data_IF_886208472583
#
_entry.id   IF_886208472583
#
_cell.length_a   1.000
_cell.length_b   1.000
_cell.length_c   1.000
_cell.angle_alpha   90.00
_cell.angle_beta   90.00
_cell.angle_gamma   90.00
#
_symmetry.space_group_name_H-M   'P 1'
#
loop_
_entity.id
_entity.type
_entity.pdbx_description
1 polymer ?
#
# COMPACT_ATOMS: atom_id res chain seq x y z
N UNK A 1 -1.11 -29.08 10.64
CA UNK A 1 -2.30 -30.31 10.06
C UNK A 1 -1.45 -30.29 8.78
N UNK A 2 -0.71 -31.75 8.11
CA UNK A 2 -0.23 -31.90 7.06
C UNK A 2 -1.72 -32.17 5.93
N UNK A 3 -1.95 -31.57 4.90
CA UNK A 3 -2.39 -31.80 4.39
C UNK A 3 -3.14 -33.18 3.19
N UNK A 4 -1.45 -33.99 3.57
CA UNK A 4 -1.89 -34.74 2.33
C UNK A 4 -1.33 -34.87 0.75
N UNK A 5 -0.84 -33.69 0.90
CA UNK A 5 0.10 -32.88 -0.72
C UNK A 5 1.38 -33.51 -0.38
N UNK A 6 2.28 -34.41 -1.10
CA UNK A 6 3.27 -34.63 -1.28
C UNK A 6 3.92 -33.97 -2.43
N UNK A 7 4.56 -32.99 -1.84
CA UNK A 7 5.76 -32.37 -3.14
C UNK A 7 6.96 -33.02 -3.24
N UNK A 8 7.21 -33.75 -4.61
CA UNK A 8 8.53 -34.34 -5.07
C UNK A 8 9.82 -33.91 -5.54
N UNK A 9 9.43 -32.68 -6.00
CA UNK A 9 10.37 -31.45 -6.39
C UNK A 9 11.21 -30.48 -5.26
N UNK A 10 12.26 -29.66 -5.44
CA UNK A 10 12.65 -28.31 -4.57
C UNK A 10 11.99 -27.41 -4.81
N UNK A 11 11.59 -26.43 -3.68
CA UNK A 11 10.73 -25.18 -4.00
C UNK A 11 11.92 -24.28 -4.43
N UNK A 12 11.24 -23.49 -5.58
CA UNK A 12 12.02 -22.04 -6.15
C UNK A 12 11.05 -21.41 -6.19
N UNK A 13 11.83 -19.78 -6.17
CA UNK A 13 11.90 -18.57 -6.36
C UNK A 13 11.71 -18.53 -8.15
N UNK A 14 11.03 -18.00 -8.31
CA UNK A 14 11.11 -17.57 -9.66
C UNK A 14 9.97 -16.59 -9.73
N UNK A 15 10.12 -15.76 -11.01
CA UNK A 15 9.64 -14.07 -11.03
C UNK A 15 8.40 -15.08 -11.49
N UNK A 16 6.95 -14.58 -11.14
CA UNK A 16 5.72 -14.64 -11.58
C UNK A 16 5.79 -14.81 -13.30
N UNK A 17 6.54 -13.36 -13.21
CA UNK A 17 6.41 -12.82 -15.35
C UNK A 17 7.48 -14.29 -15.84
N UNK A 18 8.27 -14.52 -15.09
CA UNK A 18 9.45 -15.32 -15.76
C UNK A 18 8.56 -17.11 -16.00
N UNK A 19 7.88 -17.57 -14.91
CA UNK A 19 8.05 -18.67 -15.15
C UNK A 19 5.95 -18.77 -15.85
N UNK A 20 5.52 -17.84 -15.81
CA UNK A 20 4.31 -17.10 -17.20
C UNK A 20 4.92 -16.99 -18.70
N UNK A 21 6.44 -17.06 -18.72
CA UNK A 21 6.72 -16.46 -20.13
C UNK A 21 7.67 -17.15 -20.84
N UNK A 22 8.76 -17.97 -19.38
CA UNK A 22 9.54 -18.66 -19.94
C UNK A 22 10.06 -20.36 -20.11
N UNK A 23 8.57 -20.47 -19.84
CA UNK A 23 8.21 -22.35 -19.71
C UNK A 23 7.12 -23.02 -20.69
N UNK A 24 7.33 -23.55 -21.29
CA UNK A 24 5.92 -24.28 -22.29
C UNK A 24 4.48 -23.46 -21.91
N UNK A 25 4.24 -22.29 -23.14
CA UNK A 25 3.03 -21.99 -23.06
C UNK A 25 2.07 -22.82 -23.57
N UNK A 26 2.49 -24.02 -24.01
CA UNK A 26 1.55 -25.13 -24.75
C UNK A 26 0.71 -25.98 -24.19
N UNK A 27 0.89 -25.93 -22.42
CA UNK A 27 0.01 -26.41 -21.37
C UNK A 27 -1.03 -25.62 -21.14
N UNK A 28 -2.03 -25.86 -20.88
CA UNK A 28 -3.23 -25.26 -20.32
C UNK A 28 -3.10 -25.50 -18.57
N UNK A 29 -2.96 -24.10 -18.04
CA UNK A 29 -2.87 -24.15 -17.09
C UNK A 29 -4.45 -24.27 -16.01
N UNK A 30 -4.44 -24.90 -15.09
CA UNK A 30 -6.12 -25.13 -14.19
C UNK A 30 -5.58 -24.28 -12.75
N UNK A 31 -6.57 -23.37 -12.43
CA UNK A 31 -6.04 -22.81 -11.09
C UNK A 31 -7.16 -24.15 -10.25
N UNK A 32 -6.20 -24.24 -9.14
CA UNK A 32 -6.57 -25.29 -7.83
C UNK A 32 -7.02 -24.99 -6.93
N UNK A 33 -6.54 -23.59 -6.54
CA UNK A 33 -6.98 -22.46 -5.48
C UNK A 33 -6.67 -21.19 -5.56
N UNK A 34 -7.97 -20.43 -5.01
CA UNK A 34 -7.48 -18.49 -4.69
C UNK A 34 -7.49 -18.25 -3.45
N UNK A 35 -6.85 -17.13 -2.81
CA UNK A 35 -7.22 -16.59 -1.18
C UNK A 35 -6.95 -15.56 -1.51
N UNK A 36 -8.87 -14.78 -1.32
CA UNK A 36 -8.79 -13.39 -1.40
C UNK A 36 -8.19 -12.42 -0.60
N UNK A 37 -7.57 -10.88 -0.89
CA UNK A 37 -7.08 -10.29 0.28
C UNK A 37 -7.99 -9.68 1.46
N UNK A 38 -8.13 -9.18 2.42
CA UNK A 38 -8.40 -7.96 2.74
C UNK A 38 -8.93 -7.46 1.86
N UNK A 39 -9.68 -6.49 2.22
CA UNK A 39 -10.36 -4.91 1.73
C UNK A 39 -9.65 -4.10 2.07
N UNK A 40 -9.56 -3.00 0.98
CA UNK A 40 -8.49 -2.11 1.06
C UNK A 40 -8.92 -0.91 1.97
N UNK A 41 -9.71 -0.65 2.96
CA UNK A 41 -10.20 -0.37 4.39
C UNK A 41 -9.46 -0.84 5.23
N UNK A 42 -9.21 -1.97 5.35
CA UNK A 42 -9.20 -2.81 6.44
C UNK A 42 -7.05 -2.93 6.32
N UNK A 43 -6.75 -2.80 5.05
CA UNK A 43 -4.69 -2.50 4.57
C UNK A 43 -4.84 -1.43 5.31
N UNK A 44 -5.60 0.06 4.98
CA UNK A 44 -5.07 1.15 5.35
C UNK A 44 -5.29 1.15 6.51
N UNK A 45 -6.61 0.47 7.52
CA UNK A 45 -6.64 0.76 8.95
C UNK A 45 -5.00 0.14 9.16
N UNK A 46 -4.60 -0.86 8.88
CA UNK A 46 -3.31 -1.61 9.58
C UNK A 46 -1.94 -0.67 8.91
N UNK A 47 -2.18 -0.02 8.43
CA UNK A 47 -1.16 1.39 8.01
C UNK A 47 -1.60 2.47 9.46
N UNK A 48 -2.71 3.00 9.19
CA UNK A 48 -2.54 4.28 9.95
C UNK A 48 -2.78 4.07 11.42
N UNK A 49 -2.97 3.33 12.05
CA UNK A 49 -3.40 2.27 12.90
C UNK A 49 -2.35 1.74 13.81
N UNK A 50 -1.36 1.18 12.98
CA UNK A 50 -0.25 0.95 13.80
C UNK A 50 0.82 0.98 13.12
N UNK A 51 1.36 2.28 12.58
CA UNK A 51 2.12 2.20 11.40
C UNK A 51 3.46 1.49 10.73
N UNK A 52 2.38 0.62 9.69
CA UNK A 52 2.78 -0.42 9.43
C UNK A 52 3.17 -0.65 8.06
N UNK A 53 5.07 -0.45 8.10
CA UNK A 53 5.71 -0.11 6.98
C UNK A 53 5.78 -0.52 5.62
N UNK A 54 5.87 -2.15 5.96
CA UNK A 54 5.52 -3.14 4.68
C UNK A 54 4.31 -2.93 4.13
N UNK A 55 3.09 -2.77 4.81
CA UNK A 55 1.39 -2.07 3.80
C UNK A 55 1.45 -1.13 3.37
N UNK A 56 2.05 -0.08 3.71
CA UNK A 56 2.84 1.16 3.09
C UNK A 56 3.39 1.15 1.67
N UNK A 57 4.39 0.38 2.12
CA UNK A 57 4.70 0.17 0.71
C UNK A 57 4.59 -0.80 -0.22
N UNK A 58 3.55 -1.63 0.29
CA UNK A 58 2.73 -2.65 -0.67
C UNK A 58 1.84 -2.09 -1.53
N UNK A 59 1.26 -1.31 -0.96
CA UNK A 59 0.21 -0.16 -1.16
C UNK A 59 0.28 0.66 -2.22
N UNK A 60 1.79 1.61 -1.79
CA UNK A 60 2.32 2.29 -2.73
C UNK A 60 2.95 1.47 -4.30
N UNK A 61 3.11 0.51 -3.99
CA UNK A 61 3.61 -0.45 -5.47
C UNK A 61 2.66 -0.92 -5.83
N UNK A 62 1.01 -1.55 -5.44
CA UNK A 62 0.18 -1.88 -5.87
C UNK A 62 -0.37 -0.43 -6.83
N UNK A 63 -0.44 0.74 -6.14
CA UNK A 63 -0.85 1.84 -7.36
C UNK A 63 0.04 2.00 -8.33
N UNK A 64 1.45 1.65 -8.43
CA UNK A 64 2.33 1.52 -10.18
C UNK A 64 1.64 0.79 -10.92
N UNK A 65 1.30 -1.20 -10.33
CA UNK A 65 0.51 -1.86 -10.90
C UNK A 65 -0.90 -1.38 -11.36
N UNK A 66 -1.57 -0.67 -10.72
CA UNK A 66 -2.87 0.20 -11.61
C UNK A 66 -2.52 1.10 -12.56
N UNK A 67 -1.46 1.54 -12.29
CA UNK A 67 -1.09 3.00 -13.42
C UNK A 67 -0.04 2.35 -14.48
N UNK A 68 1.13 1.57 -14.25
CA UNK A 68 1.87 1.17 -15.45
C UNK A 68 1.96 -0.31 -15.89
N UNK A 69 1.28 -1.18 -14.62
CA UNK A 69 1.54 -2.48 -15.41
C UNK A 69 2.17 -3.19 -14.31
N UNK A 70 2.65 -2.56 -13.71
CA UNK A 70 4.31 -3.60 -12.68
C UNK A 70 4.54 -2.67 -11.26
N UNK A 71 4.68 -3.39 -10.60
CA UNK A 71 4.72 -2.62 -9.19
C UNK A 71 6.39 -2.27 -8.57
N UNK A 72 6.43 -1.35 -8.37
CA UNK A 72 7.74 -0.52 -8.20
C UNK A 72 7.33 0.83 -7.57
N UNK A 73 8.18 1.20 -6.66
CA UNK A 73 8.30 2.43 -5.45
C UNK A 73 8.14 3.57 -6.29
N UNK A 74 8.91 3.41 -7.41
CA UNK A 74 8.89 4.78 -8.35
C UNK A 74 7.62 4.85 -9.12
N UNK A 75 6.99 3.68 -9.84
CA UNK A 75 5.70 3.42 -10.04
C UNK A 75 4.26 4.31 -9.54
N UNK A 76 4.67 3.99 -8.06
CA UNK A 76 3.78 4.42 -7.07
C UNK A 76 4.19 5.52 -6.43
N UNK A 77 4.86 6.32 -6.68
CA UNK A 77 5.35 7.69 -6.18
C UNK A 77 4.34 8.46 -7.66
N UNK A 78 4.70 7.76 -8.54
CA UNK A 78 4.56 8.93 -9.88
C UNK A 78 3.00 8.71 -9.40
N UNK A 79 2.39 7.87 -9.58
CA UNK A 79 0.86 7.44 -8.91
C UNK A 79 -0.11 8.41 -8.13
N UNK A 80 1.09 8.69 -7.18
CA UNK A 80 0.89 9.54 -5.79
C UNK A 80 0.84 11.30 -6.04
N UNK A 81 1.90 11.48 -7.14
CA UNK A 81 1.72 12.90 -7.64
C UNK A 81 1.07 13.18 -8.71
N UNK A 82 0.75 12.13 -9.11
CA UNK A 82 -0.58 12.38 -10.49
C UNK A 82 -2.05 12.51 -9.63
N UNK A 83 -2.10 12.18 -7.91
CA UNK A 83 -3.33 12.32 -7.62
C UNK A 83 -3.20 13.03 -7.19
N UNK A 84 -2.47 13.88 -6.35
CA UNK A 84 -2.06 15.21 -5.69
C UNK A 84 -2.33 16.36 -6.73
N UNK A 85 -1.86 16.61 -7.83
CA UNK A 85 -2.03 17.53 -8.91
C UNK A 85 -3.49 17.42 -9.28
N UNK A 86 -4.28 16.40 -9.39
CA UNK A 86 -5.45 16.25 -10.06
C UNK A 86 -6.72 16.52 -9.04
N UNK A 87 -6.11 16.75 -7.76
CA UNK A 87 -6.53 17.61 -6.77
C UNK A 87 -6.22 18.82 -6.30
N UNK A 88 -5.42 19.19 -7.63
CA UNK A 88 -5.12 20.85 -7.28
C UNK A 88 -3.77 20.93 -5.77
N UNK A 89 -3.18 20.25 -5.43
CA UNK A 89 -2.37 20.15 -4.35
C UNK A 89 -0.85 20.67 -5.27
N UNK A 90 -0.09 21.60 -4.63
CA UNK A 90 0.89 21.81 -5.21
C UNK A 90 1.74 20.84 -4.74
N UNK A 91 2.76 20.03 -5.89
CA UNK A 91 3.89 19.55 -5.46
C UNK A 91 5.06 20.22 -5.03
N UNK A 92 5.19 21.37 -5.37
CA UNK A 92 6.41 22.09 -4.95
C UNK A 92 6.83 21.82 -3.78
N UNK A 93 8.14 21.12 -3.26
CA UNK A 93 8.82 20.55 -2.58
C UNK A 93 8.14 19.41 -1.34
N UNK A 94 7.67 18.85 -2.13
CA UNK A 94 7.18 17.41 -2.67
C UNK A 94 7.87 16.60 -2.68
N UNK A 95 8.75 15.78 -1.67
CA UNK A 95 10.15 14.67 -2.21
C UNK A 95 9.15 12.95 -1.61
N UNK A 96 9.11 12.38 -2.04
CA UNK A 96 8.63 10.69 -1.57
C UNK A 96 9.18 9.73 -2.38
N UNK A 97 10.01 9.17 -1.58
CA UNK A 97 11.28 7.68 -1.54
C UNK A 97 10.71 6.41 -1.72
N UNK A 98 9.62 6.64 -0.32
CA UNK A 98 8.76 5.22 0.05
C UNK A 98 7.51 5.86 0.23
N UNK A 99 6.87 4.35 0.46
CA UNK A 99 5.32 4.70 0.87
C UNK A 99 4.86 5.07 2.29
N UNK A 100 6.24 4.38 2.95
CA UNK A 100 5.79 4.32 4.89
C UNK A 100 6.58 5.62 5.72
N UNK A 101 7.17 6.46 4.89
CA UNK A 101 8.02 7.95 5.77
C UNK A 101 9.17 7.59 6.49
N UNK A 102 10.00 6.28 6.08
CA UNK A 102 11.23 5.59 6.87
C UNK A 102 12.32 6.53 6.19
N UNK A 103 11.95 6.44 4.65
CA UNK A 103 13.17 7.76 4.26
C UNK A 103 13.11 8.48 4.64
N UNK A 104 14.61 9.20 5.05
CA UNK A 104 15.14 10.90 5.65
C UNK A 104 14.99 11.67 4.36
N UNK A 105 14.71 11.28 2.94
CA UNK A 105 14.90 12.22 2.24
C UNK A 105 13.22 12.29 1.83
N UNK A 106 12.27 12.10 2.79
CA UNK A 106 10.46 12.36 2.21
C UNK A 106 10.88 13.65 2.41
N UNK A 107 9.78 14.43 1.74
CA UNK A 107 9.65 15.70 2.12
C UNK A 107 8.21 15.96 1.80
N UNK A 108 7.41 16.51 3.36
CA UNK A 108 6.17 17.04 2.56
C UNK A 108 5.91 18.64 3.26
N UNK A 109 5.52 19.76 2.73
CA UNK A 109 5.06 20.55 3.25
C UNK A 109 3.85 20.39 4.38
N UNK A 110 3.36 21.47 5.49
CA UNK A 110 2.62 21.61 6.36
C UNK A 110 0.78 21.73 5.54
N UNK A 111 1.48 22.76 3.82
CA UNK A 111 0.24 23.14 3.99
C UNK A 111 -0.30 21.98 2.46
N UNK A 112 0.45 21.25 2.14
CA UNK A 112 -0.09 20.18 1.50
C UNK A 112 -0.55 19.03 2.44
N UNK A 113 0.01 18.89 3.44
CA UNK A 113 -0.40 17.94 4.34
C UNK A 113 -1.84 18.32 4.68
N UNK A 114 -2.27 19.51 4.94
CA UNK A 114 -3.71 20.32 5.66
C UNK A 114 -4.08 20.00 4.50
N UNK A 115 -3.95 19.99 3.20
CA UNK A 115 -4.88 20.41 2.03
C UNK A 115 -5.50 18.78 1.64
N UNK A 116 -4.63 17.76 1.96
CA UNK A 116 -4.88 16.36 1.92
C UNK A 116 -5.72 16.23 2.45
N UNK A 117 -5.26 16.04 4.18
CA UNK A 117 -6.45 15.92 5.21
C UNK A 117 -7.77 16.72 4.83
N UNK A 118 -7.88 17.99 4.69
CA UNK A 118 -8.69 18.71 4.03
C UNK A 118 -10.36 17.86 2.71
N UNK A 119 -9.07 17.33 1.99
CA UNK A 119 -9.83 16.26 0.95
C UNK A 119 -10.36 15.31 1.11
N UNK A 120 -9.42 14.39 2.29
CA UNK A 120 -10.18 13.09 2.79
C UNK A 120 -11.17 13.55 3.71
N UNK A 121 -11.18 14.57 4.33
CA UNK A 121 -12.72 14.71 5.20
C UNK A 121 -13.78 15.14 4.34
N UNK A 122 -13.86 15.54 2.78
CA UNK A 122 -14.91 15.49 2.22
C UNK A 122 -15.13 14.17 1.39
N UNK A 123 -14.41 13.26 1.10
CA UNK A 123 -14.21 12.55 0.21
C UNK A 123 -14.83 11.47 0.58
N UNK A 124 -15.81 10.29 -0.60
CA UNK A 124 -16.55 9.26 0.18
C UNK A 124 -16.31 8.34 0.69
N UNK A 125 -14.31 8.11 0.87
CA UNK A 125 -13.94 7.42 1.92
C UNK A 125 -13.38 7.87 3.21
N UNK A 126 -13.66 8.90 3.77
CA UNK A 126 -13.24 10.00 4.54
C UNK A 126 -13.68 9.14 6.33
N UNK A 127 -15.14 8.45 6.25
CA UNK A 127 -15.61 7.55 7.57
C UNK A 127 -14.37 6.13 7.61
N UNK A 128 -14.08 5.71 6.73
CA UNK A 128 -13.11 4.89 6.66
C UNK A 128 -11.49 5.48 6.67
N UNK A 129 -11.25 6.31 6.17
CA UNK A 129 -10.21 7.00 6.54
C UNK A 129 -9.87 7.74 8.30
N UNK A 130 -11.09 8.38 8.27
CA UNK A 130 -10.95 8.85 10.07
C UNK A 130 -10.85 7.35 10.95
N UNK A 131 -11.60 6.50 10.46
CA UNK A 131 -11.60 5.16 11.43
C UNK A 131 -10.02 4.86 11.58
N UNK A 132 -9.58 4.86 10.66
CA UNK A 132 -7.81 4.58 10.49
C UNK A 132 -7.17 4.91 11.15
N UNK A 133 -7.09 6.07 11.60
CA UNK A 133 -6.32 6.95 12.29
C UNK A 133 -6.08 6.08 14.34
N UNK A 134 -4.77 6.67 14.60
CA UNK A 134 -5.07 6.63 15.68
C UNK A 134 -6.11 7.60 16.67
N UNK A 135 -6.03 7.23 18.00
CA UNK A 135 -6.94 8.22 19.07
C UNK A 135 -6.22 8.12 20.30
N UNK A 136 -5.59 9.32 20.61
CA UNK A 136 -5.26 9.67 21.40
C UNK A 136 -5.55 8.93 23.00
N UNK A 137 -4.25 8.67 23.69
CA UNK A 137 -4.86 8.27 25.50
C UNK A 137 -5.81 7.15 24.92
N UNK A 138 -6.17 6.11 23.52
CA UNK A 138 -6.88 5.13 23.30
C UNK A 138 -6.63 4.24 22.81
N UNK A 139 -5.81 4.37 21.43
CA UNK A 139 -5.67 3.51 20.77
C UNK A 139 -4.40 3.43 19.33
N UNK A 140 -4.04 3.01 18.91
CA UNK A 140 -2.89 2.83 17.89
C UNK A 140 -1.48 3.36 18.45
N UNK A 141 -1.18 4.23 17.58
CA UNK A 141 0.50 4.72 18.31
C UNK A 141 0.42 5.79 19.31
N UNK A 142 -1.19 6.33 19.35
CA UNK A 142 -1.15 7.40 20.73
C UNK A 142 -1.89 6.97 21.59
N UNK A 143 -2.33 5.52 21.81
CA UNK A 143 -2.43 5.11 22.77
C UNK A 143 -1.61 5.66 24.17
N UNK A 144 -0.72 5.75 24.71
CA UNK A 144 -0.28 6.57 25.81
C UNK A 144 0.48 7.86 25.38
N UNK A 145 -0.30 8.20 24.51
CA UNK A 145 0.06 10.20 24.75
C UNK A 145 -1.33 10.89 25.34
N UNK A 146 -1.50 11.90 26.07
CA UNK A 146 -2.33 13.02 26.29
C UNK A 146 -2.94 11.61 27.22
N UNK A 147 -2.40 10.66 28.46
CA UNK A 147 -2.90 10.45 29.75
C UNK A 147 -2.38 11.21 30.86
N UNK A 148 -3.87 11.60 31.46
CA UNK A 148 -3.71 12.93 32.65
C UNK A 148 -2.99 11.88 33.85
#
# INVERSE_FOLDING_TARGET
MDKGIHVSGVARSTLATDSLRARDTSQTRHQIAAVGSPSVDSMVYSVNHHSNNFMAETLLKHLGVKKKGYGSTEAGVEAVYSFMKSKSIDVSGFYMFDGSGISRFNAITVNQLVQLLKYMQHSPDSAAFISSLAVAGQSGTLSKMCLD
#
